data_IF_888314169177
#
_entry.id   IF_888314169177
#
_cell.length_a   1.000
_cell.length_b   1.000
_cell.length_c   1.000
_cell.angle_alpha   90.00
_cell.angle_beta   90.00
_cell.angle_gamma   90.00
#
_symmetry.space_group_name_H-M   'P 1'
#
loop_
_entity.id
_entity.type
_entity.pdbx_description
1 polymer ?
#
# COMPACT_ATOMS: atom_id res chain seq x y z
N UNK A 1 -42.90 15.44 1.62
CA UNK A 1 -41.52 14.62 0.86
C UNK A 1 -40.82 14.10 1.80
N UNK A 2 -40.57 12.76 1.88
CA UNK A 2 -40.16 11.85 3.02
C UNK A 2 -39.27 11.68 2.77
N UNK A 3 -37.64 12.11 3.43
CA UNK A 3 -36.57 11.67 3.16
C UNK A 3 -36.21 9.72 4.04
N UNK A 4 -36.49 9.35 2.94
CA UNK A 4 -35.67 7.83 2.55
C UNK A 4 -34.49 7.68 3.26
N UNK A 5 -34.49 7.46 4.88
CA UNK A 5 -33.05 7.19 5.58
C UNK A 5 -32.35 6.14 4.72
N UNK A 6 -31.34 6.08 4.21
CA UNK A 6 -30.35 5.30 3.51
C UNK A 6 -29.96 4.47 4.87
N UNK A 7 -29.90 3.35 4.72
CA UNK A 7 -29.33 1.70 5.87
C UNK A 7 -27.74 1.92 6.21
N UNK A 8 -27.89 2.75 7.62
CA UNK A 8 -26.57 2.32 7.94
C UNK A 8 -26.15 1.17 8.02
N UNK A 9 -24.98 0.64 7.28
CA UNK A 9 -24.27 -0.50 6.93
C UNK A 9 -23.43 -0.79 7.85
N UNK A 10 -24.01 -1.25 9.26
CA UNK A 10 -23.03 -1.27 10.02
C UNK A 10 -22.11 -2.36 9.86
N UNK A 11 -20.72 -1.28 9.91
CA UNK A 11 -19.28 -2.15 9.71
C UNK A 11 -18.97 -3.08 10.54
N UNK A 12 -19.27 -4.90 10.26
CA UNK A 12 -19.04 -5.51 10.97
C UNK A 12 -17.18 -5.57 11.27
N UNK A 13 -16.52 -5.64 12.40
CA UNK A 13 -15.13 -5.42 12.62
C UNK A 13 -14.88 -6.16 11.69
N UNK A 14 -13.94 -5.83 10.72
CA UNK A 14 -12.92 -6.83 10.05
C UNK A 14 -12.22 -7.54 10.82
N UNK A 15 -12.19 -9.28 10.40
CA UNK A 15 -11.49 -9.73 11.36
C UNK A 15 -10.04 -9.24 11.33
N UNK A 16 -9.56 -9.28 12.76
CA UNK A 16 -8.08 -9.04 13.16
C UNK A 16 -7.37 -9.80 12.55
N UNK A 17 -7.00 -9.77 11.39
CA UNK A 17 -5.62 -10.65 10.88
C UNK A 17 -4.33 -9.92 12.09
N UNK A 18 -3.71 -11.14 12.69
CA UNK A 18 -2.57 -10.54 13.61
C UNK A 18 -2.06 -9.62 12.67
N UNK A 19 -1.78 -8.50 12.57
CA UNK A 19 -0.76 -8.10 12.18
C UNK A 19 1.19 -8.42 12.28
N UNK A 20 1.10 -9.06 12.03
CA UNK A 20 2.68 -10.02 12.29
C UNK A 20 3.70 -8.84 12.01
N UNK A 21 4.28 -8.87 13.34
CA UNK A 21 5.20 -7.99 13.17
C UNK A 21 5.88 -7.83 12.16
N UNK A 22 6.92 -7.16 11.17
CA UNK A 22 7.51 -7.00 9.90
C UNK A 22 8.69 -8.16 10.21
N UNK A 23 8.46 -9.41 10.05
CA UNK A 23 9.26 -10.58 9.77
C UNK A 23 10.73 -9.70 9.12
N UNK A 24 12.09 -9.05 10.07
CA UNK A 24 13.38 -8.56 9.34
C UNK A 24 13.56 -9.96 8.49
N UNK A 25 13.60 -9.84 6.93
CA UNK A 25 14.02 -11.34 6.39
C UNK A 25 15.85 -11.53 6.81
N UNK A 26 15.81 -12.65 7.00
CA UNK A 26 17.10 -12.60 6.79
C UNK A 26 17.52 -12.91 5.56
N UNK A 27 19.18 -12.73 4.95
CA UNK A 27 19.18 -12.75 3.25
C UNK A 27 18.83 -14.11 3.40
N UNK A 28 17.47 -14.67 2.28
CA UNK A 28 17.23 -15.58 2.20
C UNK A 28 17.87 -16.36 0.68
N UNK A 29 18.33 -17.18 0.55
CA UNK A 29 18.69 -18.22 -0.13
C UNK A 29 17.65 -18.42 -1.26
N UNK A 30 17.09 -18.40 -2.46
CA UNK A 30 15.89 -19.10 -3.18
C UNK A 30 15.00 -17.60 -2.79
N UNK A 31 14.28 -16.85 -3.51
CA UNK A 31 13.84 -16.16 -3.50
C UNK A 31 13.00 -16.49 -4.79
N UNK A 32 12.08 -16.86 -5.58
CA UNK A 32 11.36 -16.88 -7.04
C UNK A 32 11.57 -15.12 -7.09
N UNK A 33 11.92 -15.25 -8.88
CA UNK A 33 12.23 -14.03 -9.76
C UNK A 33 13.19 -13.01 -8.58
N UNK A 34 13.81 -12.94 -8.38
CA UNK A 34 14.88 -12.20 -7.19
C UNK A 34 15.38 -11.12 -8.69
N UNK A 35 15.41 -10.26 -8.66
CA UNK A 35 16.29 -8.99 -9.34
C UNK A 35 17.02 -8.39 -9.17
N UNK A 36 17.54 -8.82 -7.55
CA UNK A 36 18.74 -7.87 -6.78
C UNK A 36 17.97 -6.93 -6.29
N UNK A 37 17.12 -6.71 -6.33
CA UNK A 37 16.31 -5.82 -5.33
C UNK A 37 14.88 -6.42 -4.11
N UNK A 38 14.64 -7.29 -4.79
CA UNK A 38 13.93 -8.37 -4.23
C UNK A 38 13.29 -9.31 -4.69
N UNK A 39 12.05 -10.25 -3.86
CA UNK A 39 11.67 -11.16 -4.70
C UNK A 39 10.60 -11.85 -3.84
N UNK A 40 9.90 -12.91 -4.98
CA UNK A 40 8.79 -13.47 -3.65
C UNK A 40 9.05 -14.48 -2.49
N UNK A 41 8.35 -14.27 -1.30
CA UNK A 41 8.05 -15.54 -0.77
C UNK A 41 6.68 -15.63 -0.97
N UNK A 42 6.61 -17.26 -1.64
CA UNK A 42 5.37 -17.75 -1.96
C UNK A 42 4.56 -18.22 -0.78
N UNK A 43 5.36 -18.45 0.56
CA UNK A 43 4.90 -19.19 2.00
C UNK A 43 3.34 -17.63 2.84
N UNK A 44 4.44 -16.47 2.61
CA UNK A 44 3.70 -15.20 2.90
C UNK A 44 2.94 -14.67 1.72
N UNK A 45 3.30 -15.14 0.44
CA UNK A 45 2.08 -14.22 -0.71
C UNK A 45 2.55 -13.28 -0.76
N UNK A 46 3.97 -12.89 -0.51
CA UNK A 46 4.13 -11.08 -0.41
C UNK A 46 5.41 -11.40 -1.73
N UNK A 47 5.67 -9.99 -2.02
CA UNK A 47 6.80 -9.32 -2.75
C UNK A 47 7.90 -8.78 -1.96
N UNK A 48 8.82 -9.05 -1.94
CA UNK A 48 9.60 -8.63 -0.53
C UNK A 48 10.79 -7.92 -1.27
N UNK A 49 10.63 -6.43 -0.55
CA UNK A 49 11.70 -5.39 -1.31
C UNK A 49 13.16 -5.35 -0.39
N UNK A 50 14.01 -5.56 -0.29
CA UNK A 50 14.87 -5.78 0.18
C UNK A 50 15.94 -4.43 -0.23
N UNK A 51 15.74 -3.12 0.76
CA UNK A 51 16.74 -2.11 0.31
C UNK A 51 17.74 -1.83 1.37
N UNK A 52 19.18 -1.77 1.49
CA UNK A 52 19.54 -1.25 2.17
C UNK A 52 20.06 0.42 2.25
N UNK A 53 21.00 0.87 3.02
CA UNK A 53 20.97 2.11 3.24
C UNK A 53 21.54 2.98 1.62
N UNK A 54 20.86 3.89 1.20
CA UNK A 54 21.41 4.72 0.37
C UNK A 54 21.24 3.75 -1.23
N UNK A 55 20.51 2.86 -1.32
CA UNK A 55 19.54 1.67 -2.54
C UNK A 55 18.39 2.39 -2.52
N UNK A 56 17.36 2.62 -3.59
CA UNK A 56 16.57 2.71 -3.86
C UNK A 56 16.31 1.71 -4.83
N UNK A 57 14.78 1.64 -5.63
CA UNK A 57 14.08 0.81 -6.99
C UNK A 57 14.48 1.67 -7.87
N UNK A 58 14.82 1.76 -9.18
CA UNK A 58 14.70 2.25 -10.38
C UNK A 58 13.74 3.52 -10.50
N UNK A 59 12.57 2.88 -10.41
CA UNK A 59 11.40 3.69 -10.43
C UNK A 59 10.61 3.15 -8.63
N UNK A 60 9.41 4.06 -8.54
CA UNK A 60 8.69 3.75 -7.07
C UNK A 60 7.92 2.50 -7.41
N UNK A 61 8.23 1.37 -6.79
CA UNK A 61 7.11 0.32 -6.59
C UNK A 61 6.22 0.17 -5.86
N UNK A 62 5.22 0.46 -6.11
CA UNK A 62 4.05 0.59 -5.16
C UNK A 62 2.96 -0.68 -4.83
N UNK A 63 2.35 -0.49 -4.14
CA UNK A 63 1.14 -1.18 -3.73
C UNK A 63 -0.05 -0.51 -3.49
N UNK A 64 -1.20 -1.41 -4.04
CA UNK A 64 -2.60 -0.65 -3.76
C UNK A 64 -3.53 -1.53 -3.12
N UNK A 65 -4.05 -0.64 -1.82
CA UNK A 65 -4.47 -1.68 -0.84
C UNK A 65 -6.50 -0.82 -1.29
N UNK A 66 -7.05 -1.63 -1.28
CA UNK A 66 -8.41 -1.08 -1.81
C UNK A 66 -9.63 -2.40 -1.01
N UNK A 67 -10.99 -1.81 -1.16
CA UNK A 67 -11.74 -2.33 -0.93
C UNK A 67 -12.85 -1.61 -1.81
N UNK A 68 -13.93 -1.87 -2.06
CA UNK A 68 -14.94 -1.46 -2.49
C UNK A 68 -14.95 -0.25 -2.31
N UNK A 69 -15.08 0.57 -1.24
CA UNK A 69 -15.84 1.61 0.02
C UNK A 69 -13.91 2.64 -0.06
N UNK A 70 -13.18 2.21 -0.07
CA UNK A 70 -11.71 2.56 0.39
C UNK A 70 -10.41 2.02 -0.55
N UNK A 71 -9.48 3.11 -0.61
CA UNK A 71 -8.48 2.66 -0.97
C UNK A 71 -7.05 3.92 -0.74
N UNK A 72 -5.97 3.09 -0.95
CA UNK A 72 -4.30 4.11 -0.47
C UNK A 72 -3.79 2.87 -1.88
N UNK A 73 -2.81 4.07 -2.29
CA UNK A 73 -1.63 3.48 -2.88
C UNK A 73 -0.30 4.04 -2.23
N UNK A 74 0.36 3.27 -1.47
CA UNK A 74 1.63 3.13 -0.84
C UNK A 74 2.93 2.78 -1.75
N UNK A 75 4.20 3.44 -1.90
CA UNK A 75 5.27 3.10 -2.31
C UNK A 75 6.17 2.46 -0.94
N UNK A 76 7.43 1.90 -1.48
CA UNK A 76 8.49 1.60 -1.26
C UNK A 76 9.01 2.70 0.03
N UNK A 77 9.51 3.82 -0.60
CA UNK A 77 9.72 4.85 -0.13
C UNK A 77 8.48 5.77 0.84
N UNK A 78 7.46 5.89 -0.13
CA UNK A 78 6.86 7.10 0.61
C UNK A 78 5.04 6.58 0.89
N UNK A 79 4.26 7.14 1.46
CA UNK A 79 2.94 7.30 1.61
C UNK A 79 2.43 7.93 0.55
N UNK A 80 1.52 7.38 -0.45
CA UNK A 80 0.74 8.36 -1.84
C UNK A 80 -0.20 9.08 -1.19
N UNK A 81 -1.35 8.24 -1.73
CA UNK A 81 -2.89 9.02 -1.61
C UNK A 81 -3.90 7.87 -1.14
N UNK A 82 -4.75 8.41 -0.48
CA UNK A 82 -5.93 7.36 -0.34
C UNK A 82 -7.43 8.38 -0.64
N UNK A 83 -8.30 7.47 -0.93
CA UNK A 83 -9.34 7.82 -2.13
C UNK A 83 -10.71 6.89 -1.17
N UNK A 84 -12.07 7.87 -1.61
CA UNK A 84 -13.10 6.61 -1.49
C UNK A 84 -13.80 6.94 -2.49
N UNK A 85 -14.27 5.26 -2.94
CA UNK A 85 -15.20 4.63 -4.02
C UNK A 85 -13.88 4.97 -5.25
N UNK A 86 -13.67 6.40 -5.80
CA UNK A 86 -13.33 6.55 -6.80
C UNK A 86 -11.93 6.99 -6.70
N UNK A 87 -10.68 6.62 -7.56
CA UNK A 87 -9.54 7.10 -7.02
C UNK A 87 -9.06 8.40 -7.75
N UNK A 88 -10.14 8.65 -9.01
CA UNK A 88 -9.66 10.13 -9.57
C UNK A 88 -10.70 10.98 -8.67
N UNK A 89 -11.85 11.17 -8.96
CA UNK A 89 -13.02 11.90 -8.34
C UNK A 89 -12.99 12.60 -6.80
N UNK A 90 -12.73 11.47 -5.94
CA UNK A 90 -12.98 11.61 -4.75
C UNK A 90 -11.51 11.06 -3.66
N UNK A 91 -10.59 11.64 -3.97
CA UNK A 91 -9.58 11.62 -3.64
C UNK A 91 -10.10 12.27 -2.04
N UNK A 92 -9.12 11.85 -0.92
CA UNK A 92 -9.53 12.41 0.22
C UNK A 92 -7.72 13.10 1.04
N UNK A 93 -6.61 12.40 0.19
CA UNK A 93 -5.54 13.50 0.10
C UNK A 93 -5.05 13.18 -1.45
N UNK A 94 -4.20 14.45 -1.43
CA UNK A 94 -3.62 15.16 -3.17
C UNK A 94 -2.90 14.03 -3.51
N UNK A 95 -3.06 13.64 -4.86
CA UNK A 95 -2.44 12.89 -5.67
C UNK A 95 -1.35 13.72 -6.54
N UNK A 96 -0.03 13.28 -6.37
CA UNK A 96 1.06 13.50 -7.59
C UNK A 96 1.42 13.00 -8.33
N UNK A 97 1.76 13.56 -9.88
CA UNK A 97 2.01 12.53 -10.73
C UNK A 97 3.48 13.30 -11.43
N UNK A 98 4.49 13.41 -10.03
CA UNK A 98 5.89 13.86 -10.65
C UNK A 98 6.27 12.46 -11.09
N UNK A 99 6.73 12.43 -12.62
CA UNK A 99 7.76 11.59 -13.24
C UNK A 99 8.88 11.43 -12.65
N UNK A 100 9.68 12.52 -11.55
CA UNK A 100 11.07 12.13 -11.42
C UNK A 100 10.74 11.91 -9.71
N UNK A 101 10.29 12.38 -9.07
CA UNK A 101 10.15 12.48 -7.53
C UNK A 101 8.90 11.70 -6.69
N UNK A 102 9.02 10.46 -5.98
CA UNK A 102 7.95 10.06 -4.92
C UNK A 102 7.99 10.78 -3.87
N UNK A 103 7.17 12.35 -4.12
CA UNK A 103 7.32 12.81 -3.03
C UNK A 103 5.88 12.60 -2.17
N UNK A 104 6.36 12.24 -0.33
CA UNK A 104 5.08 11.64 0.49
C UNK A 104 4.17 12.64 0.34
N UNK A 105 2.65 12.33 0.58
CA UNK A 105 0.96 13.26 0.98
C UNK A 105 0.64 12.99 1.81
N UNK A 106 0.98 11.92 2.60
CA UNK A 106 1.06 11.09 3.70
C UNK A 106 2.33 10.89 4.82
N UNK A 107 1.86 11.19 6.27
CA UNK A 107 3.17 11.16 7.09
C UNK A 107 2.80 10.46 8.21
N UNK A 108 4.35 10.30 8.69
CA UNK A 108 3.66 9.19 10.09
C UNK A 108 4.89 9.78 10.65
N UNK A 109 4.87 10.47 12.21
CA UNK A 109 6.09 10.69 12.80
C UNK A 109 5.93 10.19 14.24
#
# INVERSE_FOLDING_TARGET
AERKRLPTRRITRAAQGKAQAARVPSPAPSMPFFNGLGGFDLAAREYVIQLSAGRSTPLPWINVIANPEFGCLVSESALGFTWAINSQQNRLTPWGNDPVSDRPRELIY
#
